data_IF_526084826412
#
_entry.id   IF_526084826412
#
_cell.length_a   1.000
_cell.length_b   1.000
_cell.length_c   1.000
_cell.angle_alpha   90.00
_cell.angle_beta   90.00
_cell.angle_gamma   90.00
#
_symmetry.space_group_name_H-M   'P 1'
#
loop_
_entity.id
_entity.type
_entity.pdbx_description
1 polymer ?
#
# COMPACT_ATOMS: atom_id res chain seq x y z
N UNK A 1 31.04 0.72 19.09
CA UNK A 1 31.64 1.21 17.54
C UNK A 1 30.55 0.42 16.58
N UNK A 2 29.24 0.47 16.04
CA UNK A 2 28.48 -0.75 15.23
C UNK A 2 28.84 0.27 13.93
N UNK A 3 29.60 -0.17 13.10
CA UNK A 3 29.42 0.23 11.54
C UNK A 3 28.00 -0.29 10.94
N UNK A 4 27.03 0.66 10.88
CA UNK A 4 26.24 0.81 10.33
C UNK A 4 26.34 0.55 8.39
N UNK A 5 25.76 -0.85 7.61
CA UNK A 5 26.39 -0.94 6.42
C UNK A 5 25.69 -0.12 5.60
N UNK A 6 26.08 0.86 4.84
CA UNK A 6 25.59 1.86 3.50
C UNK A 6 25.01 0.99 3.21
N UNK A 7 25.34 0.13 2.19
CA UNK A 7 24.59 -0.75 1.21
C UNK A 7 22.69 -0.95 1.89
N UNK A 8 22.46 -1.02 3.18
CA UNK A 8 20.79 -1.48 3.30
C UNK A 8 19.77 -0.11 2.65
N UNK A 9 20.58 0.79 3.12
CA UNK A 9 19.72 2.70 3.03
C UNK A 9 19.22 2.88 1.95
N UNK A 10 20.48 2.41 0.80
CA UNK A 10 19.90 3.12 -0.87
C UNK A 10 18.90 2.36 -1.23
N UNK A 11 18.17 0.82 -0.83
CA UNK A 11 17.37 0.04 -1.09
C UNK A 11 16.35 0.29 -1.70
N UNK A 12 15.58 0.94 -0.09
CA UNK A 12 14.26 2.49 -0.38
C UNK A 12 14.50 3.09 -1.53
N UNK A 13 15.80 3.73 -2.22
CA UNK A 13 15.46 4.84 -3.19
C UNK A 13 16.19 4.59 -4.42
N UNK A 14 17.16 3.30 -4.70
CA UNK A 14 17.42 2.74 -5.57
C UNK A 14 15.65 2.25 -6.84
N UNK A 15 15.15 2.92 -7.21
CA UNK A 15 14.49 2.73 -8.17
C UNK A 15 15.12 2.75 -9.53
N UNK A 16 14.73 1.48 -10.77
CA UNK A 16 14.38 1.20 -11.76
C UNK A 16 15.66 0.78 -12.60
N UNK A 17 15.73 -0.24 -12.68
CA UNK A 17 16.00 -1.15 -13.83
C UNK A 17 15.87 -2.64 -14.14
N UNK A 18 15.10 -3.03 -15.24
CA UNK A 18 14.70 -4.41 -14.86
C UNK A 18 13.65 -4.32 -15.71
N UNK A 19 12.76 -5.19 -16.71
CA UNK A 19 11.50 -5.12 -17.21
C UNK A 19 10.52 -4.98 -15.98
N UNK A 20 9.66 -3.29 -16.40
CA UNK A 20 8.94 -3.15 -15.44
C UNK A 20 7.63 -3.90 -14.40
N UNK A 21 8.49 -4.47 -13.73
CA UNK A 21 7.84 -4.98 -12.54
C UNK A 21 6.65 -3.71 -12.25
N UNK A 22 5.83 -4.27 -11.86
CA UNK A 22 4.88 -3.07 -11.25
C UNK A 22 3.84 -3.91 -9.66
N UNK A 23 4.54 -2.79 -8.73
CA UNK A 23 4.24 -3.62 -7.26
C UNK A 23 3.17 -2.34 -7.06
N UNK A 24 2.03 -2.67 -6.92
CA UNK A 24 0.79 -2.01 -5.88
C UNK A 24 0.73 -2.49 -4.78
N UNK A 25 0.24 -1.27 -3.77
CA UNK A 25 0.41 -1.93 -3.01
C UNK A 25 -0.99 -1.04 -2.29
N UNK A 26 -1.63 -1.88 -1.59
CA UNK A 26 -3.69 -1.61 -0.93
C UNK A 26 -3.87 -1.67 0.36
N UNK A 27 -3.65 0.03 0.78
CA UNK A 27 -3.74 0.49 2.47
C UNK A 27 -4.39 1.27 2.71
N UNK A 28 -4.95 1.71 4.03
CA UNK A 28 -5.24 2.31 4.68
C UNK A 28 -5.42 2.71 5.81
N UNK A 29 -5.80 3.79 6.55
CA UNK A 29 -5.59 4.40 7.56
C UNK A 29 -6.26 3.39 8.75
N UNK A 30 -7.56 3.16 8.24
CA UNK A 30 -8.68 2.21 9.43
C UNK A 30 -9.19 1.07 8.81
N UNK A 31 -9.26 0.19 9.76
CA UNK A 31 -9.51 -1.06 9.79
C UNK A 31 -11.55 -0.85 9.05
N UNK A 32 -11.92 -2.16 8.52
CA UNK A 32 -13.50 -2.05 7.45
C UNK A 32 -13.37 -1.21 6.36
N UNK A 33 -12.51 -0.73 6.00
CA UNK A 33 -12.48 -0.17 4.47
C UNK A 33 -12.82 -0.76 3.51
N UNK A 34 -12.38 -2.27 3.54
CA UNK A 34 -12.84 -3.23 2.26
C UNK A 34 -11.82 -3.14 1.27
N UNK A 35 -10.33 -2.55 2.03
CA UNK A 35 -8.94 -2.94 1.21
C UNK A 35 -8.58 -4.35 0.86
N UNK A 36 -9.04 -5.85 1.55
CA UNK A 36 -8.53 -7.08 1.27
C UNK A 36 -9.78 -7.45 0.20
N UNK A 37 -11.00 -6.80 0.25
CA UNK A 37 -12.40 -7.47 -1.17
C UNK A 37 -11.29 -6.16 -2.32
N UNK A 38 -10.69 -5.13 -2.16
CA UNK A 38 -10.45 -4.24 -3.27
C UNK A 38 -8.76 -4.81 -3.99
N UNK A 39 -8.10 -5.20 -2.93
CA UNK A 39 -7.13 -6.15 -3.27
C UNK A 39 -7.24 -7.37 -4.35
N UNK A 40 -8.07 -8.17 -4.09
CA UNK A 40 -8.47 -9.40 -4.04
C UNK A 40 -8.86 -9.35 -5.88
N UNK A 41 -10.29 -8.31 -5.58
CA UNK A 41 -10.87 -7.81 -6.60
C UNK A 41 -10.14 -7.10 -7.93
N UNK A 42 -8.94 -6.53 -7.90
CA UNK A 42 -8.20 -5.85 -8.61
C UNK A 42 -7.26 -7.07 -9.07
N UNK A 43 -7.23 -8.06 -7.96
CA UNK A 43 -6.05 -8.90 -8.73
C UNK A 43 -6.10 -9.86 -9.44
N UNK A 44 -8.02 -10.14 -9.07
CA UNK A 44 -8.78 -11.32 -10.17
C UNK A 44 -9.09 -10.58 -11.51
N UNK A 45 -8.87 -9.33 -11.65
CA UNK A 45 -9.24 -9.17 -12.84
C UNK A 45 -8.39 -8.20 -13.76
N UNK A 46 -6.84 -7.71 -13.04
CA UNK A 46 -5.45 -7.54 -13.55
C UNK A 46 -5.35 -8.98 -14.13
N UNK A 47 -5.42 -10.16 -13.30
CA UNK A 47 -5.06 -11.90 -14.02
C UNK A 47 -5.76 -11.94 -15.13
N UNK A 48 -7.21 -11.23 -15.71
CA UNK A 48 -7.72 -11.70 -17.06
C UNK A 48 -6.82 -11.03 -18.17
N UNK A 49 -6.54 -10.09 -17.27
CA UNK A 49 -5.81 -9.11 -18.80
C UNK A 49 -4.27 -9.35 -18.96
N UNK A 50 -3.34 -9.33 -17.88
CA UNK A 50 -2.12 -9.60 -18.21
C UNK A 50 -1.39 -11.19 -17.76
N UNK A 51 -1.99 -11.96 -17.21
CA UNK A 51 -2.03 -13.47 -16.99
C UNK A 51 -0.35 -13.67 -15.87
N UNK A 52 0.19 -13.04 -15.41
CA UNK A 52 1.07 -12.90 -14.09
C UNK A 52 0.86 -12.05 -13.06
N UNK A 53 0.26 -12.48 -12.32
CA UNK A 53 -0.15 -11.81 -10.96
C UNK A 53 0.24 -12.50 -10.28
N UNK A 54 0.77 -11.77 -8.54
CA UNK A 54 0.90 -12.28 -7.91
C UNK A 54 0.27 -11.06 -6.50
N UNK A 55 -0.29 -11.86 -5.79
CA UNK A 55 -1.17 -11.48 -4.87
C UNK A 55 -0.94 -11.71 -3.45
N UNK A 56 -0.04 -10.38 -2.68
CA UNK A 56 0.51 -10.59 -1.07
C UNK A 56 -0.55 -10.38 -0.11
N UNK A 57 -0.91 -11.09 0.64
CA UNK A 57 -1.53 -10.67 2.20
C UNK A 57 -0.18 -10.39 2.87
N UNK A 58 -0.11 -9.23 3.67
CA UNK A 58 0.87 -8.59 4.47
C UNK A 58 -0.20 -7.88 5.31
N UNK A 59 -1.19 -7.88 5.59
CA UNK A 59 -2.15 -7.97 7.12
C UNK A 59 -1.85 -8.75 8.04
N UNK A 60 -1.33 -8.26 9.12
CA UNK A 60 -0.46 -8.97 9.99
C UNK A 60 -1.19 -9.12 11.15
N UNK A 61 -2.57 -8.70 10.75
CA UNK A 61 -3.75 -8.44 12.00
C UNK A 61 -4.78 -9.88 11.80
N UNK A 62 -5.36 -10.33 10.46
CA UNK A 62 -6.10 -11.31 10.12
C UNK A 62 -5.98 -11.87 8.52
N UNK A 63 -4.57 -12.12 8.07
CA UNK A 63 -5.07 -12.60 6.81
C UNK A 63 -6.49 -13.57 6.16
N UNK A 64 -6.79 -12.70 5.10
CA UNK A 64 -8.17 -13.18 4.81
C UNK A 64 -8.40 -13.21 3.27
N UNK A 65 -7.19 -13.02 2.39
CA UNK A 65 -7.63 -13.29 1.32
C UNK A 65 -7.83 -14.35 0.60
N UNK A 66 -7.37 -15.48 0.93
CA UNK A 66 -8.00 -16.88 0.69
C UNK A 66 -9.54 -16.99 0.62
N UNK A 67 -9.89 -16.49 1.67
CA UNK A 67 -11.75 -16.13 1.99
C UNK A 67 -12.12 -15.45 0.37
N UNK A 68 -11.48 -14.37 0.49
CA UNK A 68 -12.00 -13.83 -0.82
C UNK A 68 -11.91 -14.12 -2.28
N UNK A 69 -11.00 -15.37 -2.30
CA UNK A 69 -10.39 -16.15 -3.79
C UNK A 69 -11.11 -16.98 -3.81
N UNK A 70 -12.07 -17.67 -2.81
CA UNK A 70 -12.56 -18.78 -2.64
C UNK A 70 -12.14 -19.81 -2.20
N UNK A 71 -10.91 -19.81 -1.87
CA UNK A 71 -9.91 -20.90 -1.25
C UNK A 71 -9.89 -21.20 -0.29
N UNK A 72 -9.50 -22.70 0.18
CA UNK A 72 -9.88 -23.37 1.45
C UNK A 72 -8.08 -23.11 2.71
N UNK A 73 -7.90 -22.95 3.09
CA UNK A 73 -6.45 -22.63 3.81
C UNK A 73 -5.85 -23.28 3.30
N UNK A 74 -4.22 -23.13 3.28
CA UNK A 74 -2.99 -23.80 3.27
C UNK A 74 -2.01 -23.73 3.94
N UNK A 75 -1.13 -24.91 4.23
CA UNK A 75 -0.32 -25.21 4.96
C UNK A 75 0.99 -24.06 4.84
N UNK A 76 1.27 -23.70 4.21
CA UNK A 76 2.44 -22.72 3.79
C UNK A 76 2.22 -21.24 3.56
N UNK A 77 2.74 -20.12 4.25
CA UNK A 77 2.10 -18.66 4.36
C UNK A 77 3.26 -17.77 4.50
N UNK A 78 3.35 -16.40 4.25
CA UNK A 78 4.62 -15.97 3.72
C UNK A 78 5.37 -15.66 5.68
N UNK A 79 5.03 -16.57 6.78
CA UNK A 79 5.63 -16.61 8.33
C UNK A 79 6.50 -17.58 7.80
N UNK A 80 6.58 -18.54 7.24
CA UNK A 80 7.08 -19.74 6.75
C UNK A 80 8.51 -19.17 6.09
N UNK A 81 7.99 -18.30 5.33
CA UNK A 81 9.35 -17.56 4.79
C UNK A 81 10.32 -16.66 5.74
N UNK A 82 9.47 -15.74 6.43
CA UNK A 82 10.25 -14.69 7.62
C UNK A 82 10.90 -15.29 8.37
N UNK A 83 10.07 -16.75 9.25
CA UNK A 83 10.83 -17.84 9.85
C UNK A 83 12.13 -18.44 9.13
N UNK A 84 12.76 -18.64 8.25
CA UNK A 84 13.40 -19.00 7.47
C UNK A 84 13.36 -21.28 7.48
N UNK A 85 11.66 -21.53 7.95
CA UNK A 85 11.43 -22.75 7.43
C UNK A 85 11.18 -22.51 6.29
N UNK A 86 11.14 -21.86 5.16
CA UNK A 86 11.37 -22.09 3.77
C UNK A 86 12.79 -21.20 2.69
N UNK A 87 13.72 -21.35 2.42
CA UNK A 87 14.52 -20.67 2.14
C UNK A 87 13.96 -19.22 0.90
N UNK A 88 12.92 -19.41 0.37
CA UNK A 88 12.71 -18.86 -1.22
C UNK A 88 11.59 -18.23 -0.56
N UNK A 89 11.29 -17.08 -0.87
CA UNK A 89 9.57 -16.43 -1.11
C UNK A 89 8.53 -17.13 -2.04
N UNK A 90 9.40 -17.44 -3.04
CA UNK A 90 8.67 -18.57 -4.10
C UNK A 90 7.84 -19.85 -3.88
N UNK A 91 8.85 -20.57 -2.54
CA UNK A 91 8.35 -21.92 -2.19
C UNK A 91 6.89 -21.49 -0.63
N UNK A 92 6.11 -20.23 -0.74
CA UNK A 92 5.30 -19.80 -0.55
C UNK A 92 4.08 -19.87 -1.19
N UNK A 93 4.28 -19.68 -2.55
CA UNK A 93 3.03 -19.66 -3.56
C UNK A 93 2.00 -20.16 -3.60
N UNK A 94 0.92 -20.20 -3.87
CA UNK A 94 -0.02 -20.57 -3.87
C UNK A 94 -0.62 -20.58 -5.16
N UNK A 95 -1.51 -21.30 -6.18
CA UNK A 95 -1.98 -21.52 -7.60
C UNK A 95 -3.67 -21.14 -6.52
N UNK A 96 -4.13 -20.38 -7.43
CA UNK A 96 -5.55 -19.70 -7.23
C UNK A 96 -6.17 -20.48 -8.03
N UNK A 97 -7.88 -20.46 -7.92
CA UNK A 97 -8.64 -21.13 -9.04
C UNK A 97 -8.85 -20.01 -10.88
N UNK A 98 -7.84 -18.61 -10.13
CA UNK A 98 -7.83 -17.90 -11.36
C UNK A 98 -6.59 -17.80 -12.24
N UNK A 99 -6.85 -18.22 -13.66
CA UNK A 99 -5.81 -18.53 -14.55
C UNK A 99 -4.80 -17.07 -14.21
N UNK A 100 -3.57 -17.20 -14.35
CA UNK A 100 -2.94 -15.86 -14.05
C UNK A 100 -2.32 -15.49 -12.75
N UNK A 101 -3.52 -15.91 -11.85
CA UNK A 101 -3.35 -15.21 -10.53
C UNK A 101 -2.67 -16.60 -9.39
N UNK A 102 -1.88 -15.87 -8.84
CA UNK A 102 -0.74 -16.49 -7.41
C UNK A 102 -1.57 -15.73 -6.14
N UNK A 103 -1.58 -16.59 -5.27
CA UNK A 103 -1.34 -16.37 -3.59
C UNK A 103 -0.16 -16.42 -3.30
N UNK A 104 0.14 -15.64 -2.46
CA UNK A 104 1.23 -15.64 -0.92
C UNK A 104 0.23 -15.16 0.01
N UNK A 105 -0.14 -16.09 0.54
CA UNK A 105 -1.31 -16.10 1.88
C UNK A 105 -0.50 -15.59 3.27
N UNK A 106 -0.81 -14.63 3.93
CA UNK A 106 -0.76 -14.11 5.21
C UNK A 106 -0.07 -14.93 6.12
N UNK A 107 0.18 -14.91 7.05
CA UNK A 107 0.44 -15.64 8.43
C UNK A 107 -0.80 -15.33 9.66
N UNK A 108 -1.18 -16.06 9.84
CA UNK A 108 -2.20 -16.23 11.39
C UNK A 108 -1.30 -15.99 12.52
N UNK A 109 -0.05 -16.36 11.95
CA UNK A 109 1.02 -15.65 13.77
C UNK A 109 1.43 -14.55 14.20
N UNK A 110 0.38 -13.34 14.88
CA UNK A 110 0.07 -12.23 13.83
C UNK A 110 1.26 -11.77 15.50
N UNK A 111 1.84 -12.28 16.39
CA UNK A 111 2.41 -11.71 17.54
C UNK A 111 4.43 -11.89 16.50
N UNK A 112 4.39 -12.54 15.82
CA UNK A 112 5.29 -13.31 14.76
C UNK A 112 5.90 -11.67 14.78
N UNK A 113 4.74 -11.22 13.38
CA UNK A 113 4.91 -10.27 12.65
C UNK A 113 4.48 -9.22 12.62
N UNK A 114 3.52 -8.58 14.16
CA UNK A 114 3.61 -7.52 14.52
C UNK A 114 5.23 -7.14 14.94
N UNK A 115 5.74 -8.01 15.72
CA UNK A 115 7.30 -7.76 16.44
C UNK A 115 8.60 -8.02 15.05
N UNK A 116 8.05 -7.97 14.18
CA UNK A 116 9.11 -7.98 13.07
C UNK A 116 10.22 -7.37 13.14
N UNK A 117 11.24 -8.03 12.79
CA UNK A 117 12.75 -6.78 13.39
C UNK A 117 12.84 -6.13 11.70
N UNK A 118 13.72 -5.32 12.19
CA UNK A 118 13.93 -4.75 10.70
C UNK A 118 14.78 -5.50 9.71
N UNK A 119 15.68 -6.64 10.26
CA UNK A 119 16.19 -7.19 9.37
C UNK A 119 15.06 -7.95 8.01
N UNK A 120 14.63 -8.61 9.34
CA UNK A 120 13.48 -9.94 8.42
C UNK A 120 12.29 -8.86 7.19
N UNK A 121 12.40 -7.70 8.00
CA UNK A 121 11.56 -6.93 7.35
C UNK A 121 12.15 -6.25 5.94
N UNK A 122 13.52 -5.87 5.90
CA UNK A 122 14.44 -5.53 4.69
C UNK A 122 14.63 -6.84 4.10
N UNK A 123 14.64 -8.23 4.47
CA UNK A 123 14.70 -9.39 3.52
C UNK A 123 13.49 -10.07 2.97
N UNK A 124 12.27 -9.47 3.57
CA UNK A 124 11.18 -9.28 2.59
C UNK A 124 10.78 -8.69 1.41
N UNK A 125 10.87 -7.46 1.92
CA UNK A 125 11.07 -6.20 0.83
C UNK A 125 12.02 -6.57 -0.21
N UNK A 126 13.41 -7.14 0.28
CA UNK A 126 14.58 -7.65 -1.31
C UNK A 126 13.28 -8.57 -2.17
N UNK A 127 13.24 -9.15 -0.99
CA UNK A 127 12.38 -10.85 -2.07
C UNK A 127 11.25 -10.19 -2.63
N UNK A 128 10.30 -9.55 -2.23
CA UNK A 128 9.01 -9.17 -2.64
C UNK A 128 9.91 -8.28 -4.64
N UNK A 129 11.31 -7.04 -4.13
CA UNK A 129 11.25 -6.25 -5.12
C UNK A 129 12.19 -7.54 -6.30
N UNK A 130 12.61 -8.61 -6.00
CA UNK A 130 13.18 -9.39 -6.97
C UNK A 130 12.18 -10.86 -7.56
N UNK A 131 10.72 -10.69 -6.89
CA UNK A 131 9.86 -11.96 -6.84
C UNK A 131 9.54 -11.69 -8.45
N UNK A 132 9.87 -12.79 -9.16
CA UNK A 132 9.35 -13.50 -10.59
C UNK A 132 8.01 -13.27 -10.54
N UNK A 133 7.31 -11.73 -11.34
CA UNK A 133 5.89 -11.73 -11.18
C UNK A 133 5.97 -10.80 -12.04
N UNK A 134 5.16 -10.56 -13.57
CA UNK A 134 5.11 -9.14 -13.74
C UNK A 134 4.41 -8.13 -13.41
N UNK A 135 3.24 -8.64 -11.95
CA UNK A 135 2.89 -7.72 -10.99
C UNK A 135 2.11 -8.17 -9.73
N UNK A 136 2.80 -7.53 -8.93
CA UNK A 136 2.67 -7.45 -7.79
C UNK A 136 1.53 -6.61 -6.74
N UNK A 137 0.42 -7.37 -6.54
CA UNK A 137 -0.28 -6.62 -5.54
C UNK A 137 -0.16 -7.25 -4.23
N UNK A 138 -0.13 -6.07 -3.29
CA UNK A 138 -0.02 -6.43 -1.33
C UNK A 138 -1.00 -5.56 -0.80
N UNK A 139 -2.06 -6.71 0.01
CA UNK A 139 -2.78 -5.89 0.66
C UNK A 139 -1.66 -6.28 2.09
N UNK A 140 -1.84 -4.36 2.50
CA UNK A 140 -1.70 -4.02 3.72
C UNK A 140 -2.56 -4.03 4.83
N UNK A 141 -2.12 -4.48 5.57
CA UNK A 141 -3.13 -4.26 6.69
C UNK A 141 -3.33 -2.98 7.62
N UNK A 142 -3.94 -2.65 8.81
CA UNK A 142 -4.66 -1.35 8.93
C UNK A 142 -3.45 -0.86 9.78
N UNK A 143 -3.75 0.54 9.79
CA UNK A 143 -2.88 1.78 10.80
C UNK A 143 -1.33 1.98 10.20
N UNK A 144 -0.82 3.14 10.64
CA UNK A 144 0.37 3.57 10.40
C UNK A 144 1.31 3.39 11.05
N UNK A 145 1.37 1.67 11.38
CA UNK A 145 2.63 1.10 11.99
C UNK A 145 3.81 1.47 10.93
N UNK A 146 4.99 1.25 10.68
CA UNK A 146 6.16 1.11 10.18
C UNK A 146 6.31 -0.17 9.32
N UNK A 147 5.86 -1.23 9.43
CA UNK A 147 5.74 -2.05 8.66
C UNK A 147 4.27 -1.24 7.03
N UNK A 148 3.61 -1.63 7.98
CA UNK A 148 2.41 -1.09 6.57
C UNK A 148 3.07 0.15 5.86
N UNK A 149 3.82 0.95 6.51
CA UNK A 149 4.26 2.35 5.68
C UNK A 149 5.27 1.62 4.88
N UNK A 150 6.35 1.19 5.39
CA UNK A 150 7.29 0.56 4.83
C UNK A 150 6.97 -0.36 3.22
N UNK A 151 5.94 -1.41 3.22
CA UNK A 151 4.91 -1.93 2.41
C UNK A 151 4.24 -0.88 1.50
N UNK A 152 3.59 0.36 1.68
CA UNK A 152 3.10 1.22 1.26
C UNK A 152 4.57 2.25 0.28
N UNK A 153 5.10 1.89 0.88
CA UNK A 153 6.33 3.32 0.00
C UNK A 153 6.94 1.97 -1.03
N UNK A 154 6.60 1.12 -0.44
CA UNK A 154 7.75 -0.02 -1.41
C UNK A 154 7.22 0.04 -2.98
N UNK A 155 5.60 0.19 -2.93
CA UNK A 155 4.79 0.32 -4.16
C UNK A 155 4.74 1.58 -5.37
N UNK A 156 4.62 1.54 -6.12
CA UNK A 156 4.25 2.21 -7.69
C UNK A 156 3.22 2.14 -7.94
N UNK A 157 1.92 2.69 -8.04
CA UNK A 157 1.94 3.69 -7.01
C UNK A 157 0.97 2.64 -5.38
N UNK A 158 0.93 3.49 -4.14
CA UNK A 158 0.76 2.84 -3.61
C UNK A 158 -1.44 3.36 -3.56
N UNK A 159 -1.86 2.43 -3.17
CA UNK A 159 -3.35 2.68 -3.03
C UNK A 159 -4.45 2.81 -1.70
N UNK A 160 -4.75 3.98 -1.64
CA UNK A 160 -5.53 4.26 -0.64
C UNK A 160 -6.33 3.50 -0.68
N UNK A 161 -8.03 2.94 0.45
CA UNK A 161 -8.90 2.61 0.21
C UNK A 161 -9.50 3.26 1.67
N UNK A 162 -10.25 4.14 0.65
CA UNK A 162 -11.26 4.85 1.72
C UNK A 162 -12.47 4.87 2.15
N UNK A 163 -13.72 4.93 3.06
CA UNK A 163 -14.54 4.99 3.21
C UNK A 163 -15.30 6.49 3.29
N UNK A 164 -16.42 6.50 2.63
CA UNK A 164 -16.93 7.89 2.64
C UNK A 164 -17.62 8.15 4.18
N UNK A 165 -16.84 8.38 5.15
CA UNK A 165 -17.05 8.51 6.40
C UNK A 165 -15.69 9.19 6.93
N UNK A 166 -15.72 10.31 7.91
CA UNK A 166 -15.06 11.65 8.55
C UNK A 166 -13.93 10.77 9.29
N UNK A 167 -14.28 9.76 9.84
CA UNK A 167 -13.05 9.10 10.57
C UNK A 167 -11.91 8.43 9.48
N UNK A 168 -12.89 7.82 8.58
CA UNK A 168 -12.19 6.96 7.24
C UNK A 168 -11.20 7.77 6.73
N UNK A 169 -11.81 8.93 6.81
CA UNK A 169 -10.83 10.41 5.71
C UNK A 169 -9.60 10.96 6.23
N UNK A 170 -9.93 11.31 7.80
CA UNK A 170 -8.97 11.63 8.88
C UNK A 170 -7.92 10.54 8.55
N UNK A 171 -8.70 9.18 9.40
CA UNK A 171 -6.96 8.26 9.42
C UNK A 171 -6.44 7.80 7.77
N UNK A 172 -6.80 8.14 6.83
CA UNK A 172 -6.12 8.06 5.50
C UNK A 172 -5.69 9.11 5.70
N UNK A 173 -5.55 10.65 5.73
CA UNK A 173 -4.94 12.25 5.53
C UNK A 173 -3.86 11.65 7.16
N UNK A 174 -3.79 10.94 8.13
CA UNK A 174 -2.74 10.49 8.89
C UNK A 174 -2.26 9.61 8.70
N UNK A 175 -2.41 8.46 7.76
CA UNK A 175 -1.43 7.68 7.53
C UNK A 175 -0.65 8.40 5.77
N UNK A 176 -0.80 8.80 5.22
CA UNK A 176 -0.31 10.04 4.41
C UNK A 176 0.71 10.64 5.11
N UNK A 177 0.10 11.38 5.79
CA UNK A 177 1.26 12.35 6.84
C UNK A 177 2.59 11.41 7.48
N UNK A 178 1.98 10.14 7.91
CA UNK A 178 3.11 9.37 8.36
C UNK A 178 4.06 8.50 7.17
N UNK A 179 3.60 8.58 5.88
CA UNK A 179 4.21 8.09 4.92
C UNK A 179 5.22 9.30 4.65
N UNK A 180 4.86 10.56 4.45
CA UNK A 180 5.69 11.50 3.96
C UNK A 180 6.91 11.91 4.98
N UNK A 181 6.33 11.82 6.40
CA UNK A 181 7.44 11.98 7.60
C UNK A 181 8.63 10.96 7.47
N UNK A 182 8.17 9.60 7.41
CA UNK A 182 8.95 8.61 6.68
C UNK A 182 10.09 8.54 5.42
N UNK A 183 9.57 9.16 4.68
CA UNK A 183 10.43 9.31 3.34
C UNK A 183 11.19 10.65 3.52
N UNK A 184 10.58 11.86 4.21
CA UNK A 184 12.14 13.06 5.13
C UNK A 184 12.85 12.01 5.72
N UNK A 185 12.62 11.04 6.63
CA UNK A 185 13.11 10.55 7.84
C UNK A 185 14.16 9.89 7.11
N UNK A 186 13.99 8.98 5.62
CA UNK A 186 14.77 7.89 5.41
C UNK A 186 15.77 8.68 4.04
N UNK A 187 15.34 9.76 3.71
CA UNK A 187 16.26 10.81 2.97
C UNK A 187 17.64 11.96 3.60
N UNK A 188 17.02 12.31 4.68
CA UNK A 188 18.10 12.94 5.52
C UNK A 188 18.80 12.20 6.45
N UNK A 189 18.64 10.94 6.69
CA UNK A 189 19.10 9.29 7.48
C UNK A 189 20.22 9.45 6.07
N UNK A 190 19.78 9.31 4.56
CA UNK A 190 20.52 8.59 3.46
C UNK A 190 21.38 10.41 3.06
N UNK A 191 21.55 11.36 3.11
CA UNK A 191 22.58 12.11 3.31
C UNK A 191 22.91 12.98 3.96
N UNK A 192 22.97 12.77 4.99
CA UNK A 192 23.68 12.54 6.43
C UNK A 192 22.92 14.58 7.21
N UNK A 193 21.96 15.09 6.66
CA UNK A 193 21.35 16.16 7.17
C UNK A 193 20.39 15.67 8.42
N UNK A 194 21.40 15.95 9.78
CA UNK A 194 20.77 14.83 10.60
C UNK A 194 20.13 16.19 11.51
N UNK A 195 20.33 17.25 11.24
CA UNK A 195 20.10 18.66 12.18
C UNK A 195 18.55 19.06 11.60
N UNK A 196 18.15 18.33 10.35
CA UNK A 196 16.61 18.35 9.80
C UNK A 196 15.69 17.27 10.22
N UNK A 197 16.51 16.19 10.73
CA UNK A 197 15.56 15.03 11.40
C UNK A 197 15.10 15.18 13.19
N UNK A 198 15.96 16.44 13.70
CA UNK A 198 15.63 16.78 14.96
C UNK A 198 14.82 17.55 14.65
N UNK A 199 14.28 18.52 13.85
CA UNK A 199 13.10 19.63 13.00
C UNK A 199 11.99 18.72 12.60
N UNK A 200 12.07 17.99 12.12
CA UNK A 200 10.93 16.92 11.38
C UNK A 200 9.75 16.30 12.94
N UNK A 201 11.29 15.82 13.43
CA UNK A 201 10.86 15.06 14.67
C UNK A 201 9.91 16.43 15.81
N UNK A 202 10.39 17.71 15.69
CA UNK A 202 9.56 18.39 16.41
C UNK A 202 8.07 18.72 15.89
N UNK A 203 8.43 19.14 14.29
CA UNK A 203 7.13 19.38 13.38
C UNK A 203 6.16 18.12 13.98
N UNK A 204 6.51 17.04 13.71
CA UNK A 204 5.62 16.12 13.69
C UNK A 204 5.00 15.83 15.05
N UNK A 205 5.21 16.40 16.38
CA UNK A 205 4.64 16.45 17.56
C UNK A 205 3.13 17.60 17.69
N UNK A 206 3.67 18.79 16.81
CA UNK A 206 2.58 19.89 16.53
C UNK A 206 2.08 19.48 15.09
N UNK A 207 0.97 19.06 15.58
CA UNK A 207 -0.28 18.60 14.68
C UNK A 207 -0.96 19.83 14.57
N UNK A 208 -0.39 21.16 14.16
CA UNK A 208 -1.06 22.23 14.28
C UNK A 208 -0.23 22.67 12.60
N UNK A 209 1.01 22.17 12.81
CA UNK A 209 1.44 23.03 11.14
C UNK A 209 1.38 22.15 10.33
N UNK A 210 1.41 22.01 9.12
CA UNK A 210 1.42 22.04 7.42
C UNK A 210 2.62 21.20 7.40
N UNK A 211 2.57 19.96 6.63
CA UNK A 211 3.83 19.78 5.84
C UNK A 211 4.71 21.06 4.89
N UNK A 212 3.57 21.54 3.99
CA UNK A 212 4.12 22.96 3.53
C UNK A 212 4.49 24.37 4.04
N UNK A 213 4.52 24.33 5.19
CA UNK A 213 5.13 25.11 5.97
C UNK A 213 6.26 24.77 6.54
N UNK A 214 6.12 23.59 6.93
CA UNK A 214 7.60 23.09 7.45
C UNK A 214 8.63 22.97 6.22
N UNK A 215 8.31 22.69 5.20
CA UNK A 215 9.21 23.08 3.91
C UNK A 215 9.77 23.84 3.63
N UNK A 216 8.55 25.02 3.74
CA UNK A 216 9.07 26.42 3.64
C UNK A 216 10.16 26.77 4.62
N UNK A 217 9.97 26.84 5.87
CA UNK A 217 10.84 26.94 6.82
C UNK A 217 12.45 26.42 6.70
N UNK A 218 12.45 25.11 5.87
CA UNK A 218 13.41 24.16 5.31
C UNK A 218 14.13 25.30 4.43
N UNK A 219 13.40 25.80 3.00
CA UNK A 219 13.95 26.62 2.44
C UNK A 219 14.62 27.82 2.09
N UNK A 220 13.75 28.74 3.50
CA UNK A 220 14.53 29.93 4.09
C UNK A 220 16.09 29.88 4.86
N UNK A 221 16.33 28.13 5.21
CA UNK A 221 17.73 27.88 5.93
C UNK A 221 18.56 26.98 5.00
N UNK A 222 18.02 26.14 4.02
CA UNK A 222 18.74 25.33 3.21
C UNK A 222 18.51 25.04 1.88
N UNK A 223 18.71 26.24 0.95
CA UNK A 223 17.34 25.61 -0.06
C UNK A 223 18.58 24.23 -1.17
N UNK A 224 19.51 23.53 -0.57
CA UNK A 224 19.78 22.39 -1.35
C UNK A 224 18.97 21.07 -0.70
N UNK A 225 19.26 21.20 0.74
CA UNK A 225 18.28 19.80 1.70
C UNK A 225 17.19 20.24 1.19
N UNK A 226 16.04 21.09 0.67
CA UNK A 226 15.09 21.74 0.65
C UNK A 226 14.75 21.30 -1.04
N UNK A 227 15.34 21.35 -1.51
CA UNK A 227 15.15 20.68 -3.62
C UNK A 227 15.33 19.12 -3.41
N UNK A 228 15.82 18.48 -2.27
CA UNK A 228 16.83 16.76 -2.35
C UNK A 228 15.17 16.63 -1.58
N UNK A 229 14.28 17.23 -0.09
CA UNK A 229 13.95 16.84 -0.03
C UNK A 229 12.35 16.83 -1.04
N UNK A 230 12.18 17.93 -1.45
CA UNK A 230 10.89 18.37 -2.98
C UNK A 230 10.97 17.01 -3.83
N UNK A 231 11.94 16.64 -4.42
CA UNK A 231 12.60 15.94 -5.08
C UNK A 231 11.82 14.32 -4.90
N UNK A 232 12.35 13.67 -3.26
CA UNK A 232 11.79 12.91 -2.81
C UNK A 232 10.34 12.47 -2.98
N UNK A 233 9.60 13.87 -1.95
CA UNK A 233 8.43 14.07 -2.37
C UNK A 233 7.88 13.70 -3.36
N UNK A 234 7.80 14.47 -4.54
CA UNK A 234 7.56 14.70 -5.75
C UNK A 234 7.47 12.89 -6.47
N UNK A 235 8.00 12.26 -5.98
CA UNK A 235 7.98 10.75 -6.03
C UNK A 235 6.93 9.75 -5.89
N UNK A 236 6.74 10.47 -4.33
CA UNK A 236 5.28 9.52 -3.76
C UNK A 236 4.19 10.05 -4.36
N UNK A 237 3.70 9.26 -5.57
CA UNK A 237 2.25 9.52 -5.99
C UNK A 237 1.01 8.51 -5.65
N UNK A 238 0.75 8.51 -4.53
CA UNK A 238 -0.22 7.48 -4.20
C UNK A 238 -1.67 7.73 -5.07
N UNK A 239 -2.28 6.46 -5.00
CA UNK A 239 -3.52 6.71 -5.24
C UNK A 239 -5.00 6.46 -4.39
N UNK A 240 -5.78 7.20 -5.05
CA UNK A 240 -7.22 7.30 -3.95
C UNK A 240 -8.22 6.45 -4.72
N UNK A 241 -8.97 5.44 -3.70
CA UNK A 241 -10.01 5.05 -4.31
C UNK A 241 -11.30 5.36 -3.21
N UNK A 242 -12.61 5.68 -3.26
CA UNK A 242 -13.41 5.45 -1.90
C UNK A 242 -14.32 4.24 -2.74
N UNK A 243 -14.24 3.30 -1.38
CA UNK A 243 -15.39 2.08 -1.05
C UNK A 243 -16.37 2.09 -0.11
N UNK A 244 -17.20 1.44 -0.82
CA UNK A 244 -18.96 1.69 -0.14
C UNK A 244 -19.50 3.26 -0.09
N UNK A 245 -19.50 3.78 -1.06
CA UNK A 245 -20.17 4.75 -1.81
C UNK A 245 -21.63 4.62 -2.26
N UNK A 246 -22.78 5.03 -1.16
CA UNK A 246 -24.05 4.71 -1.42
C UNK A 246 -24.57 6.12 -2.18
N UNK A 247 -23.86 7.56 -2.17
CA UNK A 247 -24.59 8.65 -2.84
C UNK A 247 -23.70 9.27 -3.49
N UNK A 248 -24.05 10.32 -4.47
CA UNK A 248 -23.60 10.91 -5.61
C UNK A 248 -22.32 12.00 -4.86
N UNK A 249 -22.81 12.31 -3.47
CA UNK A 249 -21.56 13.11 -2.68
C UNK A 249 -20.34 12.34 -2.38
N UNK A 250 -20.81 11.21 -2.06
CA UNK A 250 -19.55 10.19 -1.78
C UNK A 250 -18.91 9.95 -3.32
N UNK A 251 -19.05 9.78 -4.31
CA UNK A 251 -18.70 9.75 -5.49
C UNK A 251 -17.68 11.17 -5.65
N UNK A 252 -18.01 12.50 -5.20
CA UNK A 252 -17.52 13.57 -5.37
C UNK A 252 -16.74 13.68 -4.18
N UNK A 253 -16.91 12.94 -3.40
CA UNK A 253 -15.51 13.36 -1.60
C UNK A 253 -14.09 12.82 -2.46
N UNK A 254 -14.08 11.98 -3.12
CA UNK A 254 -12.71 11.56 -4.10
C UNK A 254 -11.86 12.98 -4.46
N UNK A 255 -12.60 14.08 -5.29
CA UNK A 255 -11.78 15.36 -5.61
C UNK A 255 -11.17 16.27 -4.43
N UNK A 256 -12.47 15.87 -3.41
CA UNK A 256 -12.38 17.36 -2.38
C UNK A 256 -11.23 16.59 -1.62
N UNK A 257 -11.02 15.62 -1.18
CA UNK A 257 -9.68 14.67 -0.49
C UNK A 257 -8.19 14.74 -1.23
N UNK A 258 -8.22 14.85 -2.86
CA UNK A 258 -7.19 15.51 -3.25
C UNK A 258 -6.63 16.66 -3.31
N UNK A 259 -7.84 17.98 -3.16
CA UNK A 259 -7.49 19.09 -2.76
C UNK A 259 -6.70 19.47 -1.66
N UNK A 260 -7.41 18.75 -0.63
CA UNK A 260 -6.98 19.03 0.93
C UNK A 260 -5.70 18.23 0.97
N UNK A 261 -5.31 17.16 0.38
CA UNK A 261 -3.75 16.16 0.27
C UNK A 261 -2.64 17.67 -0.19
N UNK A 262 -3.36 17.81 -1.02
CA UNK A 262 -2.54 18.62 -1.88
C UNK A 262 -1.90 19.74 -1.45
N UNK A 263 -3.11 20.48 -0.81
CA UNK A 263 -2.94 22.13 0.01
C UNK A 263 -1.93 21.84 1.34
N UNK A 264 -2.23 21.11 1.86
CA UNK A 264 -1.54 20.81 2.94
C UNK A 264 -0.55 19.69 3.53
N UNK A 265 -0.44 18.47 2.15
CA UNK A 265 0.36 17.74 2.16
C UNK A 265 1.84 17.58 1.49
N UNK A 266 1.46 18.57 0.03
CA UNK A 266 2.37 18.58 -1.11
C UNK A 266 2.81 17.45 -1.80
N UNK A 267 1.23 16.78 -1.80
CA UNK A 267 1.65 15.49 -2.13
C UNK A 267 0.50 15.19 -3.67
N UNK A 268 0.91 14.87 -4.97
CA UNK A 268 -0.47 14.69 -5.80
C UNK A 268 -0.77 13.07 -5.94
N UNK A 269 -2.50 13.48 -5.39
CA UNK A 269 -2.71 12.48 -4.70
C UNK A 269 -3.85 11.45 -6.01
N UNK A 270 -4.24 10.74 -6.61
CA UNK A 270 -4.52 10.42 -7.91
C UNK A 270 -6.07 9.64 -7.41
N UNK A 271 -7.17 10.42 -7.65
CA UNK A 271 -8.38 10.01 -7.55
C UNK A 271 -8.30 9.05 -8.53
N UNK A 272 -8.96 7.73 -8.38
CA UNK A 272 -8.46 6.63 -9.60
C UNK A 272 -10.59 6.31 -9.41
N UNK A 273 -11.09 6.40 -8.63
CA UNK A 273 -12.80 6.41 -8.97
C UNK A 273 -13.77 5.87 -7.23
N UNK A 274 -14.49 5.82 -7.34
CA UNK A 274 -15.24 5.15 -6.29
C UNK A 274 -16.32 3.51 -6.57
N UNK A 275 -15.90 3.25 -5.91
CA UNK A 275 -16.48 1.62 -5.57
C UNK A 275 -18.13 2.10 -4.82
N UNK A 276 -19.01 1.28 -5.60
CA UNK A 276 -20.48 1.59 -4.58
C UNK A 276 -20.35 0.54 -4.05
N UNK A 277 -21.25 0.95 -2.66
CA UNK A 277 -21.94 -0.55 -1.74
C UNK A 277 -22.68 -1.17 -2.28
N UNK A 278 -22.34 -2.45 -2.06
CA UNK A 278 -23.14 -3.80 -2.31
C UNK A 278 -23.67 -4.83 -1.37
N UNK A 279 -24.70 -4.97 -0.80
CA UNK A 279 -24.62 -5.88 0.02
C UNK A 279 -24.42 -7.26 -0.58
N UNK A 280 -24.04 -7.89 -1.50
CA UNK A 280 -24.08 -9.11 -2.02
C UNK A 280 -22.69 -9.39 -1.81
N UNK A 281 -21.59 -8.60 -1.57
CA UNK A 281 -20.07 -8.85 -1.06
C UNK A 281 -20.00 -9.41 -0.03
N UNK A 282 -20.91 -8.96 0.73
CA UNK A 282 -21.18 -9.77 2.33
C UNK A 282 -21.68 -11.01 2.11
N UNK A 283 -22.36 -11.52 1.25
CA UNK A 283 -23.01 -12.50 0.75
C UNK A 283 -22.12 -13.65 0.38
N UNK A 284 -21.51 -12.91 -0.58
CA UNK A 284 -20.33 -13.48 -1.74
C UNK A 284 -19.28 -14.26 -0.87
N UNK A 285 -19.00 -13.37 0.42
CA UNK A 285 -17.86 -13.90 1.51
C UNK A 285 -18.12 -14.79 2.39
N UNK A 286 -19.63 -14.65 2.74
CA UNK A 286 -20.44 -15.88 3.66
C UNK A 286 -19.73 -17.36 2.85
N UNK A 287 -20.51 -17.49 1.20
CA UNK A 287 -20.74 -18.74 0.70
C UNK A 287 -19.38 -18.75 0.28
N UNK A 288 -17.91 -17.96 0.53
CA UNK A 288 -16.66 -18.48 -0.35
C UNK A 288 -16.43 -18.23 -1.75
N UNK A 289 -17.37 -17.73 -2.18
CA UNK A 289 -17.18 -17.05 -3.41
C UNK A 289 -16.96 -15.56 -4.07
N UNK A 290 -16.32 -16.00 -5.15
CA UNK A 290 -15.32 -14.87 -5.37
C UNK A 290 -16.73 -13.80 -6.05
N UNK A 291 -16.54 -12.23 -5.44
CA UNK A 291 -17.62 -11.99 -5.83
C UNK A 291 -17.79 -11.47 -7.42
N UNK A 292 -16.60 -10.97 -7.84
CA UNK A 292 -15.97 -10.62 -9.59
C UNK A 292 -16.81 -11.77 -10.03
N UNK A 293 -16.72 -13.31 -9.95
CA UNK A 293 -17.04 -13.84 -10.78
C UNK A 293 -18.39 -14.67 -10.48
N UNK A 294 -19.35 -13.98 -9.61
CA UNK A 294 -20.57 -13.89 -9.04
C UNK A 294 -21.50 -13.32 -10.07
N UNK A 295 -20.64 -11.97 -10.07
CA UNK A 295 -21.55 -10.88 -10.33
C UNK A 295 -20.70 -9.54 -11.42
N UNK A 296 -20.10 -10.31 -12.16
CA UNK A 296 -19.24 -9.73 -13.33
C UNK A 296 -19.83 -8.50 -14.07
N UNK A 297 -21.24 -8.38 -13.89
CA UNK A 297 -21.57 -7.12 -15.02
C UNK A 297 -22.35 -6.49 -13.69
N UNK A 298 -21.92 -6.57 -12.35
CA UNK A 298 -22.54 -5.14 -11.48
C UNK A 298 -21.64 -4.06 -11.42
N UNK A 299 -22.19 -2.87 -10.72
CA UNK A 299 -21.67 -1.62 -10.65
C UNK A 299 -20.37 -1.50 -10.23
N UNK A 300 -20.35 -2.59 -9.33
CA UNK A 300 -19.38 -2.89 -8.07
C UNK A 300 -18.01 -3.85 -9.27
N UNK A 301 -18.38 -4.55 -10.07
CA UNK A 301 -17.30 -4.67 -11.10
C UNK A 301 -17.34 -4.34 -12.22
N UNK A 302 -17.70 -3.37 -12.54
CA UNK A 302 -17.55 -2.42 -13.33
C UNK A 302 -16.44 -1.55 -12.94
N UNK A 303 -16.82 -0.68 -11.98
CA UNK A 303 -15.78 0.24 -11.37
C UNK A 303 -14.42 -0.03 -10.70
N UNK A 304 -14.18 -1.63 -10.65
CA UNK A 304 -12.93 -2.07 -10.06
C UNK A 304 -12.36 -2.73 -11.76
N UNK A 305 -12.85 -2.90 -12.82
CA UNK A 305 -12.38 -3.08 -14.14
C UNK A 305 -11.73 -1.58 -14.21
N UNK A 306 -12.72 -0.19 -14.56
CA UNK A 306 -12.12 0.73 -14.52
C UNK A 306 -10.98 1.19 -13.75
N UNK A 307 -11.17 1.02 -12.87
CA UNK A 307 -10.33 1.11 -11.86
C UNK A 307 -8.77 0.87 -11.89
N UNK A 308 -8.89 -0.65 -12.10
CA UNK A 308 -7.91 -1.64 -12.88
C UNK A 308 -6.72 -1.42 -14.34
N UNK A 309 -7.98 -0.75 -14.93
CA UNK A 309 -7.70 -0.40 -16.46
C UNK A 309 -6.59 1.11 -16.45
N UNK A 310 -7.07 2.13 -15.81
CA UNK A 310 -6.29 3.26 -15.58
C UNK A 310 -4.93 2.94 -14.63
N UNK A 311 -4.86 2.08 -13.79
CA UNK A 311 -3.62 1.80 -13.06
C UNK A 311 -2.80 0.88 -14.10
N UNK A 312 -3.15 0.28 -14.93
CA UNK A 312 -2.23 -0.79 -15.81
C UNK A 312 -1.78 -0.12 -17.61
N UNK A 313 -2.69 0.93 -17.98
CA UNK A 313 -2.38 1.61 -18.39
C UNK A 313 -1.81 3.13 -18.95
N UNK A 314 -1.10 3.10 -17.43
CA UNK A 314 -0.15 4.57 -17.28
C UNK A 314 0.71 4.15 -17.26
#
# INVERSE_FOLDING_TARGET
>A
MYQVNTESKGSLLSLRQGKEKTIWAVGGGKGGTGKSFVSASMAIHLASLEKDVTLIDADLGGPNLHTFLGMKDSNLDLGDFVTNKVPNLKDTVILTPFVGLKLIKGTENVLFMANMNYYKKMKLIRHIKTFDAKRVIIDIGTGASYNCIDFFLLSNPGILVVNPEPTSIENAYYFLKSCIIRILKVVTEFYGIEDLVNKIAVHIKDNSKSIYTFLNEIISHDKNSAHILFRALKRFNPCLIINNARSERDFLLGQSIVDVVKKYLVVDLNFLGAIPHDEKIHTSLKRLTPYLSTYPNSEVALSIRSIVEKLAYK
#
